data_IF_920712417030
#
_entry.id   IF_920712417030
#
_cell.length_a   1.000
_cell.length_b   1.000
_cell.length_c   1.000
_cell.angle_alpha   90.00
_cell.angle_beta   90.00
_cell.angle_gamma   90.00
#
_symmetry.space_group_name_H-M   'P 1'
#
loop_
_entity.id
_entity.type
_entity.pdbx_description
1 polymer ?
#
# COMPACT_ATOMS: atom_id res chain seq x y z
N UNK A 1 -12.33 59.14 -5.01
CA UNK A 1 -12.34 57.98 -4.07
C UNK A 1 -12.85 56.85 -4.73
N UNK A 2 -12.08 56.20 -5.80
CA UNK A 2 -12.65 54.99 -6.82
C UNK A 2 -11.87 53.72 -5.47
N UNK A 3 -13.03 53.07 -5.38
CA UNK A 3 -13.28 51.15 -5.18
C UNK A 3 -12.08 50.48 -4.11
N UNK A 4 -11.96 51.19 -3.27
CA UNK A 4 -11.94 49.87 -1.78
C UNK A 4 -12.91 49.18 -1.47
N UNK A 5 -13.60 47.92 -2.34
CA UNK A 5 -14.56 47.68 -2.12
C UNK A 5 -14.14 46.07 -2.88
N UNK A 6 -12.64 45.72 -2.93
CA UNK A 6 -12.14 44.53 -3.48
C UNK A 6 -12.54 43.67 -1.96
N UNK A 7 -13.65 43.40 -1.62
CA UNK A 7 -14.13 42.09 -0.89
C UNK A 7 -13.01 41.21 0.17
N UNK A 8 -13.05 41.86 1.22
CA UNK A 8 -11.80 40.85 2.19
C UNK A 8 -12.16 39.47 2.54
N UNK A 9 -13.24 38.79 1.55
CA UNK A 9 -13.91 37.14 1.91
C UNK A 9 -12.86 36.64 0.66
N UNK A 10 -12.56 37.34 -0.17
CA UNK A 10 -11.24 36.93 -1.75
C UNK A 10 -10.02 36.80 -1.17
N UNK A 11 -9.66 38.18 -0.50
CA UNK A 11 -8.27 37.61 0.06
C UNK A 11 -8.16 36.53 0.05
N UNK A 12 -8.26 35.82 0.84
CA UNK A 12 -7.44 34.08 1.11
C UNK A 12 -8.05 33.15 0.53
N UNK A 13 -8.39 33.37 -0.60
CA UNK A 13 -8.87 32.33 -1.61
C UNK A 13 -7.68 32.13 -2.43
N UNK A 14 -6.69 33.47 -2.50
CA UNK A 14 -5.76 33.26 -2.96
C UNK A 14 -4.41 32.36 -2.43
N UNK A 15 -3.52 32.82 -1.09
CA UNK A 15 -2.98 31.98 -0.72
C UNK A 15 -3.25 30.80 -0.14
N UNK A 16 -4.52 30.00 -0.33
CA UNK A 16 -5.14 28.76 -0.07
C UNK A 16 -4.87 28.47 -1.43
N UNK A 17 -5.38 29.05 -2.12
CA UNK A 17 -5.59 28.23 -3.92
C UNK A 17 -4.06 27.86 -4.20
N UNK A 18 -2.70 28.76 -3.72
CA UNK A 18 -1.80 28.85 -4.04
C UNK A 18 -1.09 27.22 -3.29
N UNK A 19 -1.42 27.26 -1.91
CA UNK A 19 -1.00 26.63 -1.15
C UNK A 19 -1.33 24.81 -1.60
N UNK A 20 -2.52 25.03 -1.81
CA UNK A 20 -3.74 23.57 -2.28
C UNK A 20 -2.64 23.60 -3.54
N UNK A 21 -2.50 24.39 -4.76
CA UNK A 21 -1.51 23.93 -5.89
C UNK A 21 -0.19 23.57 -5.85
N UNK A 22 0.56 23.67 -5.15
CA UNK A 22 1.63 23.71 -3.71
C UNK A 22 1.68 21.79 -3.85
N UNK A 23 0.85 21.97 -2.91
CA UNK A 23 0.70 20.35 -2.40
C UNK A 23 0.08 19.62 -3.56
N UNK A 24 -0.87 19.74 -4.20
CA UNK A 24 -0.60 18.56 -5.37
C UNK A 24 0.46 18.47 -6.45
N UNK A 25 1.36 19.60 -6.86
CA UNK A 25 2.41 19.71 -7.29
C UNK A 25 3.53 18.70 -6.52
N UNK A 26 3.51 19.13 -5.04
CA UNK A 26 4.70 18.07 -4.69
C UNK A 26 4.27 16.52 -3.99
N UNK A 27 2.94 16.65 -4.29
CA UNK A 27 2.36 14.92 -4.64
C UNK A 27 2.44 14.28 -5.75
N UNK A 28 2.60 14.71 -7.32
CA UNK A 28 2.98 14.44 -8.33
C UNK A 28 4.59 14.23 -8.29
N UNK A 29 5.69 15.43 -8.37
CA UNK A 29 6.86 14.95 -7.55
C UNK A 29 7.07 14.00 -7.05
N UNK A 30 6.85 14.11 -5.50
CA UNK A 30 6.54 12.49 -4.68
C UNK A 30 6.64 11.26 -5.56
N UNK A 31 5.64 11.45 -6.17
CA UNK A 31 5.04 9.99 -6.96
C UNK A 31 6.05 9.36 -8.11
N UNK A 32 6.66 10.51 -8.69
CA UNK A 32 7.72 10.27 -9.42
C UNK A 32 8.95 9.85 -8.59
N UNK A 33 9.32 10.70 -7.91
CA UNK A 33 10.63 10.31 -7.26
C UNK A 33 10.93 9.54 -6.48
N UNK A 34 9.95 9.38 -5.47
CA UNK A 34 9.66 7.95 -4.43
C UNK A 34 8.84 7.22 -4.97
N UNK A 35 8.81 5.99 -6.21
CA UNK A 35 7.36 5.86 -6.73
C UNK A 35 7.59 4.43 -5.76
N UNK A 36 8.18 3.68 -5.02
CA UNK A 36 8.44 2.65 -3.99
C UNK A 36 7.55 2.78 -2.81
N UNK A 37 7.67 3.96 -2.42
CA UNK A 37 6.48 4.71 -0.93
C UNK A 37 5.13 4.69 -1.47
N UNK A 38 4.73 5.09 -3.14
CA UNK A 38 3.83 5.03 -3.65
C UNK A 38 2.56 3.44 -4.09
N UNK A 39 3.95 2.40 -4.20
CA UNK A 39 3.54 1.51 -4.60
C UNK A 39 2.60 0.66 -3.69
N UNK A 40 2.18 0.83 -2.63
CA UNK A 40 1.14 0.29 -1.78
C UNK A 40 0.01 -0.35 -2.75
N UNK A 41 -0.52 -1.43 -2.64
CA UNK A 41 -1.92 -1.37 -3.40
C UNK A 41 -2.73 -2.74 -2.54
N UNK A 42 -2.32 -2.58 -1.32
CA UNK A 42 -3.15 -3.75 0.20
C UNK A 42 -4.46 -3.43 0.04
N UNK A 43 -4.64 -2.20 -0.37
CA UNK A 43 -6.11 -1.65 -0.22
C UNK A 43 -7.01 -1.97 -1.80
N UNK A 44 -6.30 -2.72 -2.45
CA UNK A 44 -6.81 -3.65 -4.19
C UNK A 44 -7.23 -5.05 -3.80
N UNK A 45 -6.85 -5.78 -2.14
CA UNK A 45 -6.99 -7.06 -2.45
C UNK A 45 -8.61 -7.21 -1.59
N UNK A 46 -9.24 -7.42 -2.58
CA UNK A 46 -10.54 -8.02 -1.94
C UNK A 46 -10.54 -9.43 -1.71
N UNK A 47 -10.79 -9.91 -0.26
CA UNK A 47 -11.32 -10.81 0.28
C UNK A 47 -12.51 -11.76 0.04
N UNK A 48 -12.52 -12.83 -0.20
CA UNK A 48 -14.17 -13.92 -0.26
C UNK A 48 -14.70 -13.97 1.15
N UNK A 49 -15.82 -14.50 1.30
CA UNK A 49 -16.72 -14.70 2.42
C UNK A 49 -16.04 -16.00 3.02
N UNK A 50 -15.70 -16.89 2.10
CA UNK A 50 -14.97 -18.23 2.74
C UNK A 50 -13.67 -17.91 3.52
N UNK A 51 -13.44 -16.31 3.15
CA UNK A 51 -11.87 -16.00 3.61
C UNK A 51 -10.34 -16.55 3.22
N UNK A 52 -10.72 -17.66 2.19
CA UNK A 52 -9.60 -18.11 1.92
C UNK A 52 -9.30 -17.66 0.14
N UNK A 53 -10.36 -17.19 -0.53
CA UNK A 53 -9.84 -16.21 -1.71
C UNK A 53 -9.31 -14.79 -1.61
N UNK A 54 -8.43 -15.01 -1.98
CA UNK A 54 -7.84 -13.05 -2.24
C UNK A 54 -7.89 -12.67 -3.59
N UNK A 55 -8.73 -11.62 -3.82
CA UNK A 55 -8.57 -10.92 -5.44
C UNK A 55 -7.94 -9.63 -5.39
N UNK A 56 -7.23 -9.31 -6.90
CA UNK A 56 -7.01 -8.48 -7.52
C UNK A 56 -8.25 -8.14 -7.79
N UNK A 57 -8.55 -6.46 -7.31
CA UNK A 57 -9.59 -5.84 -7.76
C UNK A 57 -8.67 -4.16 -8.47
N UNK A 58 -7.43 -4.31 -8.54
CA UNK A 58 -7.05 -2.72 -9.34
C UNK A 58 -6.52 -3.35 -10.28
N UNK A 59 -7.15 -2.28 -11.07
CA UNK A 59 -7.05 -1.96 -12.56
C UNK A 59 -5.56 -2.44 -12.85
N UNK A 60 -4.78 -3.15 -12.78
CA UNK A 60 -3.04 -3.38 -12.78
C UNK A 60 -2.92 -5.01 -12.12
N UNK A 61 -1.73 -4.85 -12.74
CA UNK A 61 -0.88 -6.17 -11.78
C UNK A 61 -0.31 -6.13 -10.72
N UNK A 62 -0.31 -6.16 -9.60
CA UNK A 62 0.04 -6.61 -8.43
C UNK A 62 0.84 -7.74 -8.47
N UNK A 63 2.57 -7.28 -6.91
CA UNK A 63 2.88 -8.43 -6.55
C UNK A 63 2.15 -8.44 -5.39
N UNK A 64 1.58 -9.83 -4.82
CA UNK A 64 0.82 -10.27 -3.60
C UNK A 64 1.87 -11.38 -2.50
N UNK A 65 1.57 -11.13 -1.75
CA UNK A 65 2.56 -11.37 -0.87
C UNK A 65 1.73 -12.11 0.49
N UNK A 66 1.29 -13.79 0.58
CA UNK A 66 0.37 -14.07 2.11
C UNK A 66 2.06 -14.54 2.71
N UNK A 67 1.80 -14.29 3.64
CA UNK A 67 2.72 -15.58 4.95
C UNK A 67 1.24 -16.36 5.71
N UNK A 68 1.70 -17.38 5.66
CA UNK A 68 1.19 -18.83 6.20
C UNK A 68 1.62 -19.21 7.40
N UNK A 69 0.72 -19.49 8.62
CA UNK A 69 1.51 -20.04 9.66
C UNK A 69 2.38 -21.58 9.08
N UNK A 70 3.31 -21.64 9.74
CA UNK A 70 4.22 -22.79 9.18
C UNK A 70 4.58 -22.66 11.23
N UNK A 71 4.11 -23.79 11.49
CA UNK A 71 4.56 -24.22 12.63
C UNK A 71 6.06 -24.49 13.45
N UNK A 72 6.45 -24.92 12.21
CA UNK A 72 8.03 -25.30 12.22
C UNK A 72 9.67 -23.69 12.11
N UNK A 73 8.91 -23.05 11.43
CA UNK A 73 9.72 -21.45 11.28
C UNK A 73 9.01 -20.31 11.49
N UNK A 74 9.71 -19.57 12.93
CA UNK A 74 9.62 -18.53 12.60
C UNK A 74 10.59 -17.88 11.89
N UNK A 75 10.47 -17.88 10.27
CA UNK A 75 11.31 -17.25 9.87
C UNK A 75 10.28 -16.49 8.56
N UNK A 76 10.10 -15.24 9.24
CA UNK A 76 9.48 -14.28 7.81
C UNK A 76 10.15 -13.99 6.71
N UNK A 77 11.32 -15.04 6.42
CA UNK A 77 12.40 -15.09 4.84
C UNK A 77 11.19 -15.59 3.98
N UNK A 78 10.29 -16.35 3.87
CA UNK A 78 10.16 -17.22 3.03
C UNK A 78 8.35 -16.91 2.46
N UNK A 79 7.88 -15.71 2.71
CA UNK A 79 6.58 -15.46 2.28
C UNK A 79 6.93 -15.73 0.86
N UNK A 80 5.96 -16.70 0.09
CA UNK A 80 6.22 -16.38 -1.35
C UNK A 80 5.76 -15.08 -2.35
N UNK A 81 6.53 -14.44 -3.10
CA UNK A 81 5.28 -13.17 -3.80
C UNK A 81 4.84 -14.03 -5.05
N UNK A 82 3.60 -13.84 -5.29
CA UNK A 82 2.41 -14.39 -6.35
C UNK A 82 2.36 -13.16 -7.15
N UNK A 83 2.29 -12.85 -8.56
CA UNK A 83 1.48 -12.32 -9.44
C UNK A 83 -0.07 -12.48 -9.23
N UNK A 84 -0.43 -11.37 -9.11
CA UNK A 84 -1.92 -11.39 -9.68
C UNK A 84 -1.90 -10.18 -10.75
N UNK A 85 -2.58 -10.78 -12.07
CA UNK A 85 -3.09 -9.86 -13.15
C UNK A 85 -4.33 -9.06 -12.25
N UNK A 86 -4.96 -7.97 -13.36
CA UNK A 86 -6.26 -7.52 -12.89
C UNK A 86 -7.61 -8.48 -13.05
N UNK A 87 -8.36 -8.88 -11.79
CA UNK A 87 -9.12 -9.56 -11.64
C UNK A 87 -8.97 -11.05 -11.06
N UNK A 88 -7.59 -11.31 -11.63
CA UNK A 88 -6.78 -12.52 -10.88
C UNK A 88 -6.72 -12.79 -9.66
N UNK A 89 -7.19 -13.82 -9.26
CA UNK A 89 -7.59 -14.46 -7.61
C UNK A 89 -6.45 -15.38 -7.18
N UNK A 90 -6.28 -15.46 -5.95
CA UNK A 90 -5.01 -16.13 -5.22
C UNK A 90 -5.90 -17.28 -4.45
N UNK A 91 -5.76 -18.34 -4.21
CA UNK A 91 -6.55 -19.59 -3.41
C UNK A 91 -5.37 -19.85 -1.99
N UNK A 92 -5.69 -19.71 -1.03
CA UNK A 92 -4.93 -20.51 -0.19
C UNK A 92 -5.07 -22.16 -0.37
N UNK A 93 -4.61 -22.86 0.08
CA UNK A 93 -4.28 -24.63 -0.05
C UNK A 93 -5.79 -24.77 1.24
N UNK A 94 -6.03 -26.09 1.35
CA UNK A 94 -7.28 -27.02 2.37
C UNK A 94 -6.30 -26.76 3.62
N UNK A 95 -6.35 -26.41 5.05
CA UNK A 95 -5.74 -26.77 6.25
C UNK A 95 -5.05 -25.43 6.46
N UNK A 96 -4.36 -24.22 5.29
CA UNK A 96 -3.29 -22.99 5.87
C UNK A 96 -4.05 -22.26 6.31
N UNK A 97 -3.48 -21.70 7.57
CA UNK A 97 -3.54 -20.62 8.32
C UNK A 97 -2.65 -19.42 7.86
N UNK A 98 -3.79 -18.30 8.38
CA UNK A 98 -2.68 -17.14 7.96
C UNK A 98 -1.38 -16.68 9.32
N UNK A 99 -0.02 -16.38 9.34
CA UNK A 99 0.69 -16.27 10.25
C UNK A 99 0.00 -14.95 10.83
N UNK A 100 -0.06 -15.05 11.85
CA UNK A 100 -0.77 -13.32 12.83
C UNK A 100 0.12 -12.91 13.49
N UNK A 101 0.53 -11.67 13.92
CA UNK A 101 1.08 -11.15 14.52
C UNK A 101 0.62 -11.47 16.30
N UNK A 102 1.60 -10.82 17.18
CA UNK A 102 1.31 -11.28 18.89
C UNK A 102 -0.16 -9.79 18.91
N UNK A 103 -0.83 -9.23 17.88
CA UNK A 103 -2.17 -8.11 17.81
C UNK A 103 -2.52 -8.57 17.09
N UNK A 104 -2.52 -9.41 16.69
CA UNK A 104 -3.90 -10.17 15.83
C UNK A 104 -4.38 -9.89 14.42
N UNK A 105 -2.95 -9.30 14.04
CA UNK A 105 -3.00 -9.24 12.49
C UNK A 105 -2.43 -10.08 11.63
N UNK A 106 -3.06 -9.88 10.63
CA UNK A 106 -2.66 -10.84 9.27
C UNK A 106 -1.85 -10.45 8.25
N UNK A 107 -0.99 -11.15 8.04
CA UNK A 107 0.20 -10.78 6.63
C UNK A 107 -0.01 -10.58 5.43
N UNK A 108 -1.01 -9.93 4.89
CA UNK A 108 -1.21 -10.23 3.43
C UNK A 108 -0.93 -8.92 2.82
N UNK A 109 0.10 -9.00 1.78
CA UNK A 109 0.22 -7.58 1.23
C UNK A 109 0.29 -7.43 -0.01
N UNK A 110 0.22 -6.34 -1.17
CA UNK A 110 0.32 -5.92 -2.17
C UNK A 110 0.79 -4.96 -2.69
N UNK A 111 1.82 -5.02 -3.77
CA UNK A 111 2.63 -3.62 -4.45
C UNK A 111 2.06 -4.05 -5.92
N UNK A 112 2.18 -2.47 -6.32
CA UNK A 112 2.27 -2.64 -7.94
C UNK A 112 3.11 -3.36 -8.32
N UNK A 113 3.11 -4.10 -9.71
CA UNK A 113 4.26 -4.25 -10.42
C UNK A 113 4.92 -3.16 -10.76
N UNK A 114 6.44 -2.73 -10.89
CA UNK A 114 7.25 -4.58 -10.89
C UNK A 114 8.41 -4.10 -9.09
N UNK A 115 7.06 -3.62 -7.96
CA UNK A 115 7.90 -3.08 -6.86
C UNK A 115 6.96 -4.47 -6.15
N UNK A 116 7.87 -5.05 -4.94
CA UNK A 116 7.26 -6.04 -4.42
C UNK A 116 7.30 -5.68 -2.63
N UNK A 117 6.28 -6.40 -2.04
CA UNK A 117 6.67 -6.24 -0.54
C UNK A 117 7.82 -6.43 0.35
N UNK A 118 8.53 -5.32 0.88
CA UNK A 118 9.92 -5.78 1.65
C UNK A 118 9.40 -5.53 3.18
N UNK A 119 9.46 -6.75 3.86
CA UNK A 119 9.01 -6.76 5.37
C UNK A 119 10.80 -6.66 6.06
N UNK A 120 10.62 -5.32 6.14
CA UNK A 120 11.91 -4.99 6.75
C UNK A 120 11.94 -5.07 8.58
N UNK A 121 12.08 -6.05 9.31
CA UNK A 121 12.10 -6.00 10.14
C UNK A 121 12.49 -5.00 12.11
N UNK A 122 13.01 -3.76 11.25
CA UNK A 122 13.62 -2.78 11.84
C UNK A 122 13.22 -1.57 11.93
N UNK A 123 12.42 -1.36 13.00
CA UNK A 123 12.32 -0.11 13.72
C UNK A 123 10.91 -0.45 14.31
N UNK A 124 11.03 -0.13 15.84
CA UNK A 124 9.85 0.39 16.63
C UNK A 124 8.58 0.48 16.53
N UNK A 125 8.22 1.30 15.31
CA UNK A 125 6.67 1.29 14.81
C UNK A 125 6.47 1.00 13.54
N UNK A 126 5.48 0.02 14.41
CA UNK A 126 4.56 -1.29 13.57
C UNK A 126 4.10 -0.80 12.11
N UNK A 127 3.66 0.41 11.93
CA UNK A 127 3.00 0.78 10.52
C UNK A 127 3.84 1.03 9.86
N UNK A 128 5.28 1.00 10.02
CA UNK A 128 6.49 0.66 8.82
C UNK A 128 6.93 -0.51 8.33
N UNK A 129 6.50 -1.26 9.36
CA UNK A 129 6.89 -2.39 8.88
C UNK A 129 6.16 -3.01 7.91
N UNK A 130 4.82 -2.66 7.75
CA UNK A 130 3.77 -3.23 7.46
C UNK A 130 3.34 -2.92 6.17
N UNK A 131 3.86 -1.76 5.27
CA UNK A 131 3.60 -0.95 4.11
C UNK A 131 4.76 -0.79 3.11
N UNK A 132 6.29 -1.48 3.28
CA UNK A 132 7.44 -0.99 2.13
C UNK A 132 7.26 -1.57 1.12
N UNK A 133 6.69 -1.21 0.08
CA UNK A 133 6.87 -1.48 -1.33
C UNK A 133 9.01 -1.00 -1.84
N UNK A 134 9.04 -2.03 -2.52
CA UNK A 134 10.41 -1.83 -2.75
C UNK A 134 10.76 -2.65 -4.09
N UNK A 135 12.30 -1.87 -4.91
CA UNK A 135 12.25 -3.21 -5.92
C UNK A 135 12.75 -4.20 -5.46
N UNK A 136 12.54 -5.53 -6.05
CA UNK A 136 13.08 -7.18 -5.86
C UNK A 136 14.37 -7.02 -5.72
N UNK A 137 15.86 -5.95 -6.32
CA UNK A 137 17.10 -5.93 -5.92
C UNK A 137 17.49 -4.89 -5.36
N UNK A 138 16.61 -3.45 -4.87
CA UNK A 138 17.30 -2.94 -3.72
C UNK A 138 16.94 -3.27 -2.24
#
# INVERSE_FOLDING_TARGET
>A
MLKKLASSKFGWLLPVGGFLLAAVLFNLISRVTNPSSHAYAGDCIARSEDGATYRNTCGYEINFVLCLDDEDEADYSSCPVTRLAEGDSYQMGSGQFLETDVYGNRHVWACKTPFVPRMKPSNSNQNLLRKACGRKDD
#
